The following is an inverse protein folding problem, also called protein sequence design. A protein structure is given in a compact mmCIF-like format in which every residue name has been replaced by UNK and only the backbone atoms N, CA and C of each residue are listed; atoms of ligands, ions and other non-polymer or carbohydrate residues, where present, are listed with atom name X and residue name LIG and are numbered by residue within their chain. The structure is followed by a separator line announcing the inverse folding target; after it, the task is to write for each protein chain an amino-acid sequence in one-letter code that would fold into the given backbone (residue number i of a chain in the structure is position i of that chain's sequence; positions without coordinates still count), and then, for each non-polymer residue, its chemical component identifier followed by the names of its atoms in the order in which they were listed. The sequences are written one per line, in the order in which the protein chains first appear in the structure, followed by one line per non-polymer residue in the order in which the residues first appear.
data_IF_267532000928
#
_entry.id   IF_267532000928
#
_cell.length_a   1.000
_cell.length_b   1.000
_cell.length_c   1.000
_cell.angle_alpha   90.00
_cell.angle_beta   90.00
_cell.angle_gamma   90.00
#
_symmetry.space_group_name_H-M   'P 1'
#
loop_
_entity.id
_entity.type
_entity.pdbx_description
1 polymer ?
#
# COMPACT_ATOMS: atom_id res chain seq x y z
N UNK A 1 17.11 -1.77 -11.08
CA UNK A 1 16.13 -0.74 -9.87
C UNK A 1 15.23 -1.60 -9.76
N UNK A 2 14.75 -2.07 -9.34
CA UNK A 2 13.21 -3.12 -9.63
C UNK A 2 12.25 -2.08 -9.11
N UNK A 3 11.34 -1.04 -10.01
CA UNK A 3 9.88 -0.70 -9.56
C UNK A 3 9.17 -1.57 -8.80
N UNK A 4 9.23 -1.16 -7.44
CA UNK A 4 8.21 -1.78 -6.33
C UNK A 4 6.64 -1.28 -7.14
N UNK A 5 5.79 -1.99 -7.35
CA UNK A 5 5.12 -1.72 -7.88
C UNK A 5 3.66 -2.68 -7.03
N UNK A 6 2.28 -1.57 -6.42
CA UNK A 6 1.30 -2.39 -5.99
C UNK A 6 0.96 -3.62 -6.87
N UNK A 7 0.27 -3.43 -7.32
CA UNK A 7 -0.06 -5.00 -8.46
C UNK A 7 0.65 -6.13 -8.63
N UNK A 8 2.10 -5.71 -8.40
CA UNK A 8 2.96 -7.03 -8.66
C UNK A 8 2.62 -7.57 -6.88
N UNK A 9 2.16 -7.10 -5.81
CA UNK A 9 1.89 -7.49 -4.98
C UNK A 9 0.81 -8.26 -4.49
N UNK A 10 -0.36 -7.37 -5.28
CA UNK A 10 -1.94 -8.01 -4.52
C UNK A 10 -2.29 -9.18 -5.99
N UNK A 11 -1.54 -9.20 -7.36
CA UNK A 11 -1.11 -10.21 -8.23
C UNK A 11 -0.45 -11.34 -7.30
N UNK A 12 0.15 -11.87 -6.47
CA UNK A 12 0.85 -12.60 -6.14
C UNK A 12 -0.22 -13.11 -5.05
N UNK A 13 0.36 -14.84 -5.64
CA UNK A 13 -0.51 -15.67 -4.95
C UNK A 13 -0.31 -15.35 -3.12
N UNK A 14 0.87 -15.32 -2.77
CA UNK A 14 0.88 -15.20 -1.32
C UNK A 14 -0.20 -14.19 -0.74
N UNK A 15 -1.11 -13.39 -1.14
CA UNK A 15 -1.91 -12.53 -1.01
C UNK A 15 -3.54 -12.06 -1.90
N UNK A 16 -3.29 -13.26 -2.95
CA UNK A 16 -4.45 -13.22 -3.21
C UNK A 16 -5.98 -12.71 -2.66
N UNK A 17 -5.95 -13.46 -1.46
CA UNK A 17 -7.20 -13.49 -0.77
C UNK A 17 -6.98 -12.54 0.46
N UNK A 18 -6.07 -11.88 0.28
CA UNK A 18 -6.03 -10.63 1.28
C UNK A 18 -5.39 -9.97 0.58
N UNK A 19 -6.05 -8.68 -0.40
CA UNK A 19 -5.60 -7.87 -0.72
C UNK A 19 -5.33 -6.71 -0.24
N UNK A 20 -5.79 -6.14 1.35
CA UNK A 20 -5.27 -4.96 2.33
C UNK A 20 -3.73 -5.62 2.94
N UNK A 21 -3.57 -7.20 2.80
CA UNK A 21 -2.19 -7.43 3.34
C UNK A 21 -1.58 -7.34 2.06
N UNK A 22 -1.24 -7.29 0.82
CA UNK A 22 -0.47 -7.18 0.03
C UNK A 22 -0.36 -5.21 0.19
N UNK A 23 -1.37 -4.54 0.28
CA UNK A 23 -0.83 -3.29 0.20
C UNK A 23 -0.16 -2.60 1.53
N UNK A 24 -0.36 -3.46 2.93
CA UNK A 24 0.40 -3.32 3.61
C UNK A 24 1.63 -3.33 3.28
N UNK A 25 2.59 -5.29 2.60
CA UNK A 25 3.99 -5.50 2.48
C UNK A 25 4.50 -4.27 1.12
N UNK A 26 3.68 -4.15 0.38
CA UNK A 26 4.14 -2.85 -0.29
C UNK A 26 4.58 -2.10 0.05
N UNK A 27 3.93 -0.95 0.96
CA UNK A 27 4.24 -0.02 1.72
C UNK A 27 5.51 -0.60 2.85
N UNK A 28 5.52 -1.42 3.87
CA UNK A 28 6.71 -1.72 4.18
C UNK A 28 7.57 -2.06 2.55
N UNK A 29 8.10 -3.41 2.00
CA UNK A 29 8.89 -2.60 1.01
C UNK A 29 9.40 -1.17 0.41
N UNK A 30 8.25 -0.43 0.25
CA UNK A 30 8.57 0.91 -0.28
C UNK A 30 9.17 1.66 0.88
N UNK A 31 8.69 1.68 2.13
CA UNK A 31 9.73 2.59 3.22
C UNK A 31 11.00 1.60 2.76
N UNK A 32 11.26 0.34 2.91
CA UNK A 32 12.39 -0.08 3.46
C UNK A 32 13.60 0.69 2.03
N UNK A 33 12.80 0.29 1.21
CA UNK A 33 13.56 1.19 -0.17
C UNK A 33 13.60 2.81 -0.37
N UNK A 34 12.90 3.44 0.51
CA UNK A 34 13.76 4.94 0.66
C UNK A 34 12.63 5.77 -0.14
N UNK A 35 11.16 4.97 -0.13
CA UNK A 35 10.30 5.60 -1.58
C UNK A 35 10.00 6.68 -1.05
N UNK A 36 9.62 7.44 -1.70
CA UNK A 36 8.68 8.59 -0.86
C UNK A 36 7.04 8.94 -0.70
N UNK A 37 6.59 8.98 0.86
CA UNK A 37 5.69 8.70 1.02
C UNK A 37 4.22 9.35 0.17
N UNK A 38 4.28 10.24 -0.49
CA UNK A 38 3.50 11.08 -1.35
C UNK A 38 3.44 9.76 -2.77
N UNK A 39 4.36 8.92 -3.00
CA UNK A 39 4.73 8.15 -3.87
C UNK A 39 3.46 6.65 -3.94
N UNK A 40 3.95 6.53 -2.29
CA UNK A 40 3.33 4.90 -2.04
C UNK A 40 2.01 5.53 -1.70
N UNK A 41 1.54 6.94 -1.08
CA UNK A 41 -0.49 7.44 -1.31
C UNK A 41 -1.16 7.32 -2.60
N UNK A 42 -0.28 7.89 -3.81
CA UNK A 42 -0.62 7.85 -5.02
C UNK A 42 -0.93 6.57 -5.13
N UNK A 43 0.18 5.29 -5.21
CA UNK A 43 0.48 4.20 -5.62
C UNK A 43 -1.30 3.40 -4.68
N UNK A 44 -1.08 3.53 -3.59
CA UNK A 44 -2.49 3.42 -3.05
C UNK A 44 -3.96 3.88 -3.33
N UNK A 45 -4.08 5.04 -4.20
CA UNK A 45 -5.04 5.86 -4.43
C UNK A 45 -5.76 5.29 -5.52
N UNK A 46 -4.46 4.73 -6.73
CA UNK A 46 -5.01 4.71 -7.75
C UNK A 46 -5.25 3.49 -7.98
N UNK A 47 -5.28 2.99 -7.06
CA UNK A 47 -5.06 0.98 -6.72
C UNK A 47 -6.17 0.93 -5.82
N UNK A 48 -6.92 2.16 -5.47
CA UNK A 48 -7.71 1.67 -3.72
C UNK A 48 -9.12 0.50 -4.13
N UNK A 49 -8.79 -0.09 -2.92
CA UNK A 49 -9.51 -1.10 -3.02
C UNK A 49 -11.22 -1.59 -2.71
N UNK A 50 -11.85 -0.27 -2.35
CA UNK A 50 -13.34 -0.18 -2.00
C UNK A 50 -13.83 0.10 -3.56
N UNK A 51 -14.84 -0.18 -3.86
CA UNK A 51 -16.03 0.47 -4.72
C UNK A 51 -16.58 1.78 -4.27
N UNK A 52 -16.27 1.51 -2.98
CA UNK A 52 -17.05 3.30 -2.25
C UNK A 52 -16.36 4.24 -3.16
N UNK A 53 -16.98 5.10 -3.87
CA UNK A 53 -16.06 6.51 -4.06
C UNK A 53 -15.57 7.55 -2.96
N UNK A 54 -16.34 7.51 -1.59
CA UNK A 54 -16.15 8.24 -0.84
C UNK A 54 -14.81 8.78 -0.59
N UNK A 55 -14.44 9.79 -1.12
CA UNK A 55 -13.09 10.96 -0.60
C UNK A 55 -12.01 10.35 0.80
N UNK A 56 -13.37 10.45 1.52
CA UNK A 56 -12.64 10.51 3.41
C UNK A 56 -12.66 9.47 3.40
N UNK A 57 -13.10 8.14 2.92
CA UNK A 57 -13.13 6.65 3.83
C UNK A 57 -11.81 6.27 2.65
N UNK A 58 -11.49 6.76 1.83
CA UNK A 58 -10.25 6.29 0.75
C UNK A 58 -8.74 7.26 1.86
N UNK A 59 -8.98 8.26 2.19
CA UNK A 59 -8.04 8.96 2.70
C UNK A 59 -7.28 8.44 4.23
N UNK A 60 -8.60 7.85 4.74
CA UNK A 60 -9.01 7.04 6.04
C UNK A 60 -7.96 5.80 6.08
N UNK A 61 -8.05 5.07 4.68
CA UNK A 61 -7.67 3.52 4.28
C UNK A 61 -6.70 3.39 4.30
N UNK A 62 -6.07 4.49 3.34
CA UNK A 62 -4.72 5.36 3.20
C UNK A 62 -3.22 5.11 4.45
N UNK A 63 -4.34 6.27 5.37
CA UNK A 63 -3.48 6.70 5.62
C UNK A 63 -3.09 5.71 6.95
N UNK A 64 -4.46 4.62 7.35
CA UNK A 64 -4.05 3.79 8.15
C UNK A 64 -3.04 2.64 7.59
N UNK A 65 -3.04 2.39 6.41
CA UNK A 65 -2.21 1.52 6.09
C UNK A 65 -0.68 2.07 5.93
N UNK A 66 0.03 2.74 5.78
CA UNK A 66 0.68 3.70 5.60
C UNK A 66 1.59 3.90 7.06
N UNK A 67 0.37 4.16 8.31
CA UNK A 67 1.50 4.22 9.41
C UNK A 67 1.81 2.89 9.92
N UNK A 68 0.74 1.85 9.50
CA UNK A 68 0.89 0.63 10.53
C UNK A 68 2.17 0.08 9.26
N UNK A 69 2.64 0.26 8.63
CA UNK A 69 3.54 -0.38 7.43
C UNK A 69 4.93 0.62 7.87
N UNK A 70 4.96 1.80 8.35
CA UNK A 70 5.88 2.77 8.11
C UNK A 70 6.46 1.96 9.70
N UNK A 71 5.45 2.18 10.77
CA UNK A 71 5.60 1.08 11.84
C UNK A 71 6.62 -0.07 12.13
N UNK A 72 5.92 -0.34 11.00
CA UNK A 72 6.82 -2.17 10.66
C UNK A 72 7.99 -2.12 9.99
N UNK A 73 8.05 -1.02 9.14
CA UNK A 73 9.55 -0.81 8.23
C UNK A 73 10.65 0.28 9.51
N UNK A 74 9.90 0.42 10.46
CA UNK A 74 11.27 0.97 11.88
C UNK A 74 11.41 -0.27 12.91
N UNK A 75 10.86 -1.20 12.70
CA UNK A 75 11.45 -2.62 13.61
C UNK A 75 12.04 -3.31 13.07
#
# INVERSE_FOLDING_TARGET
MSTLSLERFRTSSKYQDRPAAADIAFCVAAYANGMDEARIERALEDDYLSRDPSPSKRASYIRRTMTKARDWANR
#
